data_IF_051918067495
#
_entry.id   IF_051918067495
#
_cell.length_a   1.000
_cell.length_b   1.000
_cell.length_c   1.000
_cell.angle_alpha   90.00
_cell.angle_beta   90.00
_cell.angle_gamma   90.00
#
_symmetry.space_group_name_H-M   'P 1'
#
loop_
_entity.id
_entity.type
_entity.pdbx_description
1 polymer ?
#
# COMPACT_ATOMS: atom_id res chain seq x y z
N UNK A 1 -20.90 15.09 13.01
CA UNK A 1 -19.27 15.28 13.15
C UNK A 1 -18.71 13.92 12.56
N UNK A 2 -17.49 14.46 11.96
CA UNK A 2 -16.71 13.50 11.82
C UNK A 2 -15.98 12.54 12.90
N UNK A 3 -16.51 11.71 13.16
CA UNK A 3 -14.82 11.07 13.93
C UNK A 3 -13.41 11.64 13.91
N UNK A 4 -12.81 11.43 15.30
CA UNK A 4 -11.82 12.09 15.59
C UNK A 4 -10.64 11.04 14.62
N UNK A 5 -10.07 11.40 14.68
CA UNK A 5 -8.45 10.41 13.70
C UNK A 5 -7.71 9.91 14.76
N UNK A 6 -7.37 8.80 14.72
CA UNK A 6 -6.27 7.95 15.60
C UNK A 6 -5.35 8.86 16.28
N UNK A 7 -5.51 9.04 17.66
CA UNK A 7 -4.46 10.42 18.18
C UNK A 7 -3.12 9.89 17.82
N UNK A 8 -2.62 8.35 17.81
CA UNK A 8 -1.34 8.07 17.42
C UNK A 8 -1.15 7.90 16.12
N UNK A 9 -1.69 8.00 15.01
CA UNK A 9 -1.67 7.46 13.50
C UNK A 9 -1.16 9.32 13.41
N UNK A 10 -2.20 10.50 14.24
CA UNK A 10 -1.62 11.98 14.08
C UNK A 10 -0.08 12.25 14.58
N UNK A 11 -0.08 11.51 15.50
CA UNK A 11 1.35 11.80 16.12
C UNK A 11 2.76 11.10 15.16
N UNK A 12 2.46 10.70 14.34
CA UNK A 12 3.37 9.71 13.23
C UNK A 12 3.75 10.91 12.07
N UNK A 13 3.01 11.80 12.12
CA UNK A 13 3.08 12.58 11.16
C UNK A 13 3.91 13.71 11.20
N UNK A 14 4.53 14.55 10.08
CA UNK A 14 5.07 15.48 9.87
C UNK A 14 4.71 16.28 8.98
N UNK A 15 4.81 17.81 9.37
CA UNK A 15 4.70 19.05 8.25
C UNK A 15 5.12 18.75 7.04
N UNK A 16 4.55 19.06 5.67
CA UNK A 16 5.79 18.49 4.53
C UNK A 16 6.07 20.00 4.16
N UNK A 17 6.31 20.88 4.79
CA UNK A 17 6.82 22.54 4.76
C UNK A 17 7.91 22.76 5.49
N UNK A 18 7.54 22.21 6.83
CA UNK A 18 9.02 22.37 8.24
C UNK A 18 9.03 21.27 8.31
N UNK A 19 8.57 20.14 8.08
CA UNK A 19 9.26 19.22 9.14
C UNK A 19 8.68 18.71 10.91
N UNK A 20 7.87 19.77 11.41
CA UNK A 20 7.48 19.52 12.64
C UNK A 20 6.28 18.46 12.86
N UNK A 21 6.24 18.12 13.99
CA UNK A 21 4.89 17.14 14.23
C UNK A 21 3.49 18.30 13.81
N UNK A 22 2.46 17.14 13.62
CA UNK A 22 1.47 17.84 13.03
C UNK A 22 0.46 17.10 14.58
N UNK A 23 -0.95 18.27 14.98
CA UNK A 23 -1.89 17.89 15.97
C UNK A 23 -3.36 18.22 15.52
N UNK A 24 -4.37 17.41 15.75
CA UNK A 24 -5.63 17.69 15.29
C UNK A 24 -6.54 19.06 15.66
N UNK A 25 -6.81 20.02 15.14
CA UNK A 25 -7.31 21.26 15.79
C UNK A 25 -8.33 21.48 14.96
N UNK A 26 -9.48 21.68 15.35
CA UNK A 26 -10.53 21.77 14.43
C UNK A 26 -11.16 21.21 13.02
N UNK A 27 -10.64 20.17 12.75
CA UNK A 27 -10.69 18.90 11.85
C UNK A 27 -9.76 19.40 10.44
N UNK A 28 -8.45 19.68 10.77
CA UNK A 28 -7.02 20.25 10.31
C UNK A 28 -6.26 19.68 11.06
N UNK A 29 -5.08 19.59 10.45
CA UNK A 29 -3.84 19.01 10.86
C UNK A 29 -2.92 20.70 11.10
N UNK A 30 -2.41 21.11 12.10
CA UNK A 30 -1.49 21.93 11.97
C UNK A 30 -0.39 21.80 13.01
N UNK A 31 1.16 22.21 12.29
CA UNK A 31 2.11 21.93 12.83
C UNK A 31 2.22 23.45 13.89
N UNK A 32 3.28 23.40 14.69
CA UNK A 32 3.71 24.59 15.80
C UNK A 32 3.55 25.74 14.88
N UNK A 33 4.38 25.43 13.57
CA UNK A 33 4.86 26.78 12.41
C UNK A 33 3.21 27.25 11.68
N UNK A 34 2.15 27.03 12.51
CA UNK A 34 0.81 27.52 11.90
C UNK A 34 0.40 26.77 10.16
N UNK A 35 1.31 25.96 9.83
CA UNK A 35 0.52 25.40 8.41
C UNK A 35 -0.33 24.50 8.70
N UNK A 36 -1.33 24.46 8.02
CA UNK A 36 -2.61 23.93 8.16
C UNK A 36 -3.39 22.94 6.95
N UNK A 37 -3.65 21.29 7.40
CA UNK A 37 -3.83 20.79 6.31
C UNK A 37 -5.39 20.19 6.64
N UNK A 38 -6.47 20.62 6.07
CA UNK A 38 -7.93 20.20 6.11
C UNK A 38 -8.20 18.87 5.71
N UNK A 39 -8.78 18.59 6.78
CA UNK A 39 -9.19 17.34 6.68
C UNK A 39 -10.37 17.00 5.93
N UNK A 40 -10.00 16.44 4.11
CA UNK A 40 -11.39 16.03 3.20
C UNK A 40 -12.34 15.77 4.26
N UNK A 41 -13.68 16.00 3.50
CA UNK A 41 -15.05 15.81 3.46
C UNK A 41 -15.11 13.67 4.06
N UNK A 42 -14.04 13.07 2.94
CA UNK A 42 -14.00 11.82 2.61
C UNK A 42 -13.39 11.14 4.10
N UNK A 43 -12.45 12.01 5.27
CA UNK A 43 -11.75 11.91 5.93
C UNK A 43 -10.25 11.51 5.74
N UNK A 44 -9.65 11.48 4.56
CA UNK A 44 -8.06 12.32 4.08
C UNK A 44 -7.77 13.27 4.31
N UNK A 45 -6.38 13.20 4.35
CA UNK A 45 -5.48 14.47 4.61
C UNK A 45 -4.95 14.56 3.28
N UNK A 46 -4.27 15.66 2.66
CA UNK A 46 -3.44 15.80 1.53
C UNK A 46 -2.28 16.42 2.43
N UNK A 47 -1.48 15.79 2.43
CA UNK A 47 0.17 16.34 3.09
C UNK A 47 1.39 16.24 1.73
N UNK A 48 0.72 16.84 0.81
CA UNK A 48 1.95 17.09 -0.50
C UNK A 48 3.08 18.14 0.18
N UNK A 49 4.10 18.16 -0.75
CA UNK A 49 5.21 19.14 -0.47
C UNK A 49 4.78 20.49 -1.53
N UNK A 50 5.20 21.80 -1.18
CA UNK A 50 4.92 22.63 -1.83
C UNK A 50 5.11 22.23 -3.34
N UNK A 51 4.09 22.54 -4.80
CA UNK A 51 4.76 21.69 -5.99
C UNK A 51 4.14 20.45 -6.06
N UNK A 52 3.27 20.07 -5.21
CA UNK A 52 2.44 19.23 -5.53
C UNK A 52 3.41 17.60 -5.73
N UNK A 53 2.59 16.55 -5.85
CA UNK A 53 2.95 15.25 -6.48
C UNK A 53 3.87 15.20 -7.65
N UNK A 54 5.06 14.13 -7.96
CA UNK A 54 5.44 14.08 -9.12
C UNK A 54 5.31 13.07 -9.62
N UNK A 55 4.48 11.93 -9.08
CA UNK A 55 3.67 11.20 -9.60
C UNK A 55 2.36 11.07 -9.86
N UNK A 56 1.46 10.64 -10.86
CA UNK A 56 0.27 10.49 -10.06
C UNK A 56 -0.01 9.07 -10.05
N UNK A 57 -1.25 9.03 -8.96
CA UNK A 57 -1.73 7.72 -8.28
C UNK A 57 -2.60 6.88 -9.36
N UNK A 58 -2.83 6.27 -8.65
CA UNK A 58 -3.94 5.12 -9.52
C UNK A 58 -5.34 5.89 -9.78
N UNK A 59 -5.96 5.49 -11.24
CA UNK A 59 -7.26 6.16 -11.18
C UNK A 59 -7.95 6.25 -10.89
N UNK A 60 -9.61 6.94 -10.76
CA UNK A 60 -11.01 6.37 -10.22
C UNK A 60 -11.12 5.02 -10.67
N UNK A 61 -11.33 4.61 -11.76
CA UNK A 61 -11.23 3.03 -12.13
C UNK A 61 -10.75 2.02 -11.66
N UNK A 62 -9.26 2.24 -11.99
CA UNK A 62 -8.01 1.64 -11.00
C UNK A 62 -8.60 0.82 -9.56
N UNK A 63 -8.96 2.29 -8.84
CA UNK A 63 -9.09 2.65 -7.08
C UNK A 63 -10.83 1.65 -7.00
N UNK A 64 -11.56 1.64 -8.41
CA UNK A 64 -13.12 1.20 -7.70
C UNK A 64 -12.26 -0.81 -7.94
N UNK A 65 -11.84 -0.99 -9.36
CA UNK A 65 -11.72 -2.28 -9.60
C UNK A 65 -10.35 -2.89 -8.48
N UNK A 66 -9.70 -2.83 -7.85
CA UNK A 66 -8.68 -2.73 -6.45
C UNK A 66 -9.53 -3.31 -5.28
N UNK A 67 -10.79 -2.08 -4.88
CA UNK A 67 -12.03 -1.97 -3.89
C UNK A 67 -12.40 -3.60 -4.69
N UNK A 68 -13.16 -4.13 -5.25
CA UNK A 68 -13.93 -5.03 -5.84
C UNK A 68 -13.27 -6.07 -5.53
N UNK A 69 -12.11 -5.92 -6.28
CA UNK A 69 -11.06 -7.57 -6.40
C UNK A 69 -10.67 -8.03 -4.93
N UNK A 70 -10.07 -6.71 -4.00
CA UNK A 70 -9.71 -6.79 -2.66
C UNK A 70 -10.85 -7.12 -1.85
N UNK A 71 -12.21 -6.34 -2.25
CA UNK A 71 -13.09 -6.73 -1.13
C UNK A 71 -13.93 -7.62 -1.49
N UNK A 72 -13.54 -8.44 -2.60
CA UNK A 72 -14.32 -10.00 -2.69
C UNK A 72 -13.71 -11.06 -1.79
N UNK A 73 -12.20 -10.72 -1.36
CA UNK A 73 -11.14 -11.51 -0.84
C UNK A 73 -10.34 -12.22 -1.23
N UNK A 74 -10.33 -11.91 -2.91
CA UNK A 74 -9.31 -12.54 -3.66
C UNK A 74 -7.68 -12.96 -3.41
N UNK A 75 -7.42 -11.68 -2.52
CA UNK A 75 -5.97 -11.78 -2.03
C UNK A 75 -6.17 -12.08 -0.57
N UNK A 76 -6.87 -12.61 0.32
CA UNK A 76 -7.02 -12.50 1.46
C UNK A 76 -5.70 -13.45 1.44
N UNK A 77 -5.33 -14.59 1.32
CA UNK A 77 -3.97 -15.13 1.57
C UNK A 77 -2.70 -14.25 1.47
N UNK A 78 -2.69 -13.19 0.83
CA UNK A 78 -1.61 -12.44 0.35
C UNK A 78 -1.60 -11.45 1.89
N UNK A 79 -2.89 -10.96 2.42
CA UNK A 79 -3.12 -10.53 3.48
C UNK A 79 -2.71 -11.07 4.57
N UNK A 80 -2.83 -12.29 4.70
CA UNK A 80 -2.54 -13.01 5.96
C UNK A 80 -1.09 -13.11 5.87
N UNK A 81 -0.45 -13.95 4.79
CA UNK A 81 1.04 -13.74 5.09
C UNK A 81 2.09 -12.63 5.35
N UNK A 82 1.47 -11.47 5.11
CA UNK A 82 1.75 -9.62 4.94
C UNK A 82 1.41 -9.91 7.21
N UNK A 83 0.26 -10.08 7.56
CA UNK A 83 0.07 -9.92 8.52
C UNK A 83 1.03 -11.14 9.77
N UNK A 84 0.98 -12.10 9.15
CA UNK A 84 2.43 -13.48 9.51
C UNK A 84 3.40 -12.65 9.85
N UNK A 85 4.36 -11.95 8.80
CA UNK A 85 5.41 -11.24 8.66
C UNK A 85 5.09 -10.20 9.46
N UNK A 86 4.78 -9.56 9.78
CA UNK A 86 4.26 -8.29 10.90
C UNK A 86 3.97 -8.26 11.93
N UNK A 87 4.09 -9.50 12.49
CA UNK A 87 3.69 -10.19 13.84
C UNK A 87 4.91 -11.12 14.06
N UNK A 88 5.96 -11.49 13.71
CA UNK A 88 6.77 -12.12 13.18
C UNK A 88 7.86 -11.73 14.85
N UNK A 89 7.90 -10.18 14.70
CA UNK A 89 8.90 -9.12 15.52
C UNK A 89 8.21 -9.02 16.44
N UNK A 90 7.03 -9.38 16.86
CA UNK A 90 6.18 -8.92 18.02
C UNK A 90 4.76 -8.22 17.54
N UNK A 91 3.89 -7.79 18.35
CA UNK A 91 3.03 -6.85 17.88
C UNK A 91 3.08 -5.48 17.84
N UNK A 92 3.15 -4.89 16.90
CA UNK A 92 3.23 -3.59 16.66
C UNK A 92 2.83 -2.54 17.15
N UNK A 93 3.02 -1.09 17.89
CA UNK A 93 2.11 0.00 18.15
C UNK A 93 1.60 0.79 16.88
N UNK A 94 3.01 1.18 15.65
CA UNK A 94 2.00 1.87 14.77
C UNK A 94 2.69 1.27 13.58
N UNK A 95 1.87 1.41 11.92
CA UNK A 95 2.19 0.84 10.94
C UNK A 95 2.10 1.77 9.85
N UNK A 96 2.87 1.88 8.97
CA UNK A 96 2.72 2.47 7.90
C UNK A 96 2.92 2.23 6.08
N UNK A 97 1.54 1.59 5.75
CA UNK A 97 1.46 1.04 4.48
C UNK A 97 2.00 2.75 3.52
N UNK A 98 2.83 2.10 2.46
CA UNK A 98 3.28 2.65 1.50
C UNK A 98 2.52 2.55 0.02
N UNK A 99 1.89 3.47 -0.64
CA UNK A 99 1.58 3.16 -1.86
C UNK A 99 -0.02 1.81 -1.09
N UNK A 100 -0.56 2.23 -0.22
CA UNK A 100 -1.41 1.07 0.50
C UNK A 100 -2.55 1.67 0.11
N UNK A 101 -2.82 1.99 -1.38
CA UNK A 101 -3.82 1.87 -1.68
C UNK A 101 -5.26 2.20 -1.50
N UNK A 102 -6.41 0.90 -1.47
CA UNK A 102 -7.20 1.43 -0.81
C UNK A 102 -7.22 1.26 0.75
N UNK A 103 -6.25 0.65 1.16
CA UNK A 103 -5.61 0.03 2.92
C UNK A 103 -6.32 -0.83 3.14
N UNK A 104 -7.14 -2.13 2.27
CA UNK A 104 -7.59 -3.44 2.68
C UNK A 104 -6.07 -4.47 3.51
N UNK A 105 -4.97 -3.99 2.83
CA UNK A 105 -3.83 -4.31 3.26
C UNK A 105 -3.47 -4.35 4.85
N UNK A 106 -3.52 -3.11 4.91
CA UNK A 106 -3.70 -2.62 6.37
C UNK A 106 -4.65 -2.51 7.29
N UNK A 107 -5.72 -2.80 6.76
CA UNK A 107 -7.26 -3.40 7.41
C UNK A 107 -6.97 -4.85 8.37
N UNK A 108 -6.29 -5.38 7.25
CA UNK A 108 -6.45 -6.93 7.73
C UNK A 108 -4.97 -7.15 8.51
N UNK A 109 -4.10 -6.51 8.74
CA UNK A 109 -2.56 -6.04 9.58
C UNK A 109 -3.17 -5.69 10.86
N UNK A 110 -4.06 -4.61 10.97
CA UNK A 110 -4.49 -4.02 12.14
C UNK A 110 -6.01 -5.13 12.32
N UNK A 111 -6.78 -5.92 12.41
CA UNK A 111 -7.33 -6.59 12.76
C UNK A 111 -6.86 -7.65 13.54
N UNK A 112 -5.28 -7.68 13.23
CA UNK A 112 -4.93 -9.18 14.21
C UNK A 112 -3.52 -8.63 14.99
N UNK A 113 -3.28 -7.15 14.73
CA UNK A 113 -2.73 -6.23 16.18
C UNK A 113 -3.50 -5.13 16.83
N UNK A 114 -4.18 -5.95 17.83
CA UNK A 114 -5.40 -5.15 18.30
C UNK A 114 -4.96 -3.36 19.10
N UNK A 115 -3.44 -3.61 19.63
CA UNK A 115 -3.09 -2.03 19.98
C UNK A 115 -2.39 -1.44 19.04
N UNK A 116 -2.18 -1.83 17.31
CA UNK A 116 -2.03 -0.92 16.50
C UNK A 116 -2.72 -0.22 16.03
N UNK A 117 -2.17 1.36 15.49
CA UNK A 117 -2.64 2.18 14.74
C UNK A 117 -1.63 1.98 13.43
N UNK A 118 -2.80 2.39 12.64
CA UNK A 118 -2.32 3.10 10.91
C UNK A 118 -2.69 3.78 10.14
N UNK A 119 -1.12 4.14 9.25
CA UNK A 119 -1.14 5.50 8.34
C UNK A 119 -1.40 4.85 6.82
N UNK A 120 -2.33 5.03 5.89
CA UNK A 120 -2.42 4.50 4.83
C UNK A 120 -1.66 5.80 3.70
N UNK A 121 -0.43 5.24 3.21
CA UNK A 121 0.01 6.98 2.26
C UNK A 121 -0.49 6.59 1.13
N UNK A 122 -0.45 7.28 0.14
CA UNK A 122 -1.11 6.90 -1.11
C UNK A 122 -0.86 8.37 -2.25
N UNK A 123 -0.07 8.23 -3.40
CA UNK A 123 -0.44 9.19 -4.14
C UNK A 123 -1.93 9.69 -4.80
N UNK A 124 -2.76 8.52 -4.86
CA UNK A 124 -4.17 8.33 -5.16
C UNK A 124 -5.45 9.33 -4.38
N UNK A 125 -5.72 10.45 -4.43
CA UNK A 125 -6.97 11.00 -3.83
C UNK A 125 -7.49 9.77 -3.85
N UNK A 126 -7.92 8.97 -4.76
CA UNK A 126 -9.18 8.60 -5.07
C UNK A 126 -9.04 7.32 -4.19
N UNK A 127 -7.88 6.68 -4.35
CA UNK A 127 -7.19 5.76 -3.38
C UNK A 127 -7.17 6.24 -1.68
N UNK A 128 -6.58 7.19 -1.25
CA UNK A 128 -6.77 7.70 -0.12
C UNK A 128 -8.56 7.76 0.69
N UNK A 129 -9.00 8.54 -0.22
CA UNK A 129 -10.71 8.50 0.00
C UNK A 129 -11.46 6.69 0.38
N UNK A 130 -11.37 5.76 -0.09
CA UNK A 130 -11.17 4.76 -0.15
C UNK A 130 -10.79 4.19 1.02
N UNK A 131 -9.28 4.29 1.62
CA UNK A 131 -8.72 4.27 2.71
C UNK A 131 -9.06 4.85 3.88
N UNK A 132 -9.41 6.61 4.16
CA UNK A 132 -10.21 6.67 5.24
C UNK A 132 -11.30 6.12 5.81
N UNK A 133 -11.69 4.90 5.12
CA UNK A 133 -12.30 3.93 5.60
C UNK A 133 -12.50 2.29 5.77
N UNK A 134 -11.45 2.14 5.43
CA UNK A 134 -10.85 0.77 5.29
C UNK A 134 -10.79 0.06 6.81
N UNK A 135 -10.58 0.95 7.98
CA UNK A 135 -10.65 0.65 9.20
C UNK A 135 -10.73 1.80 10.38
N UNK A 136 -11.03 1.56 11.67
CA UNK A 136 -11.53 2.27 12.26
C UNK A 136 -10.15 3.16 13.23
N UNK A 137 -9.08 2.34 13.32
CA UNK A 137 -7.82 2.53 14.04
C UNK A 137 -6.81 3.09 12.83
N UNK A 138 -7.49 3.04 11.31
CA UNK A 138 -6.70 3.68 10.37
C UNK A 138 -6.97 5.10 9.89
N UNK A 139 -5.42 5.78 9.35
CA UNK A 139 -6.16 7.42 8.81
C UNK A 139 -5.39 7.14 7.69
N UNK A 140 -5.80 7.78 6.43
CA UNK A 140 -5.72 7.84 5.41
C UNK A 140 -4.82 9.75 4.97
N UNK A 141 -3.80 9.46 4.23
CA UNK A 141 -2.73 10.61 3.75
C UNK A 141 -2.57 10.44 2.16
N UNK A 142 -3.01 11.90 1.74
CA UNK A 142 -2.25 12.29 0.40
C UNK A 142 -0.95 12.54 0.53
N UNK A 143 0.21 11.66 -0.06
CA UNK A 143 1.70 11.90 -0.60
C UNK A 143 2.09 10.90 -1.35
N UNK A 144 3.06 11.88 -1.70
CA UNK A 144 4.15 10.96 -2.61
C UNK A 144 4.66 9.98 -2.15
N UNK A 145 5.28 8.83 -2.10
CA UNK A 145 6.23 7.84 -1.76
C UNK A 145 7.58 8.04 -2.35
N UNK A 146 8.02 8.82 -3.38
CA UNK A 146 9.24 9.04 -4.06
C UNK A 146 9.46 10.28 -3.06
N UNK A 147 9.05 11.22 -2.57
CA UNK A 147 9.84 12.19 -2.36
C UNK A 147 9.72 12.06 -0.50
N UNK A 148 10.18 13.17 0.06
CA UNK A 148 10.51 12.86 1.42
C UNK A 148 9.03 12.62 2.14
N UNK A 149 8.99 11.79 3.01
CA UNK A 149 7.87 11.22 3.78
C UNK A 149 7.01 12.20 4.81
N UNK A 150 5.92 12.48 4.74
CA UNK A 150 5.39 13.46 6.06
C UNK A 150 5.24 12.45 7.05
N UNK A 151 6.18 11.87 7.44
CA UNK A 151 6.25 11.36 8.63
C UNK A 151 7.52 11.24 9.50
N UNK A 152 7.36 11.53 11.10
CA UNK A 152 8.29 11.30 12.01
C UNK A 152 9.83 10.87 11.54
N UNK A 153 11.01 11.28 11.94
CA UNK A 153 11.96 9.81 11.50
C UNK A 153 11.84 8.98 13.23
N UNK A 154 12.36 7.77 13.02
CA UNK A 154 12.40 6.84 13.99
C UNK A 154 11.07 6.58 14.83
N UNK A 155 9.70 6.65 14.07
CA UNK A 155 8.75 6.71 14.45
C UNK A 155 7.79 5.39 14.42
N UNK A 156 8.01 4.88 13.65
CA UNK A 156 6.95 3.79 12.96
C UNK A 156 7.62 1.99 12.98
N UNK A 157 6.94 1.40 13.95
CA UNK A 157 7.44 0.23 14.22
C UNK A 157 7.50 -0.63 13.07
N UNK A 158 6.25 -0.79 11.86
CA UNK A 158 6.56 -1.42 10.50
C UNK A 158 5.90 -0.68 9.57
N UNK A 159 6.50 -0.83 8.56
CA UNK A 159 6.49 0.04 7.30
C UNK A 159 6.03 -1.13 6.49
N UNK A 160 4.68 -0.99 5.09
CA UNK A 160 4.39 -1.91 4.79
C UNK A 160 4.43 -1.26 3.49
N UNK A 161 4.98 -2.32 2.15
CA UNK A 161 4.99 -1.89 0.87
C UNK A 161 4.68 -3.37 -0.26
N UNK A 162 2.90 -3.42 -0.26
CA UNK A 162 2.56 -4.37 -1.10
C UNK A 162 2.25 -4.05 -2.75
N UNK A 163 2.96 -4.58 -3.45
CA UNK A 163 3.07 -4.34 -4.53
C UNK A 163 3.04 -2.68 -5.07
N UNK A 164 3.68 -1.79 -4.41
CA UNK A 164 4.63 -0.60 -4.72
C UNK A 164 5.76 0.21 -4.81
N UNK A 165 5.84 1.30 -4.92
CA UNK A 165 7.39 1.44 -4.64
C UNK A 165 8.23 1.82 -3.67
N UNK A 166 9.45 1.77 -4.07
CA UNK A 166 10.00 1.45 -2.65
C UNK A 166 11.03 2.81 -2.74
N UNK A 167 11.13 3.56 -1.05
CA UNK A 167 12.11 4.62 -0.92
C UNK A 167 13.06 3.80 0.05
N UNK A 168 14.07 3.24 -0.05
CA UNK A 168 14.76 2.75 1.19
C UNK A 168 15.39 4.04 2.07
N UNK A 169 16.07 5.20 1.64
CA UNK A 169 16.42 6.19 2.40
C UNK A 169 15.03 6.63 3.51
N UNK A 170 13.84 7.06 3.23
CA UNK A 170 12.94 7.43 3.91
C UNK A 170 12.11 6.19 4.58
N UNK A 171 12.20 5.15 3.95
CA UNK A 171 11.96 4.12 4.91
C UNK A 171 12.66 3.58 6.11
N UNK A 172 14.22 3.95 5.72
CA UNK A 172 14.92 3.97 6.97
C UNK A 172 15.02 5.37 8.02
N UNK A 173 15.08 6.01 7.59
CA UNK A 173 14.23 7.22 8.43
C UNK A 173 12.98 7.08 9.77
N UNK A 174 12.20 7.06 8.92
CA UNK A 174 11.22 6.55 9.86
C UNK A 174 10.64 5.57 10.33
N UNK A 175 11.71 4.43 10.45
CA UNK A 175 11.54 3.23 11.14
C UNK A 175 12.62 3.98 12.67
N UNK A 176 11.83 2.78 13.76
CA UNK A 176 11.91 2.81 14.74
C UNK A 176 13.51 2.18 15.07
N UNK A 177 14.25 2.25 15.95
CA UNK A 177 15.67 1.41 15.89
C UNK A 177 15.32 -0.26 15.71
N UNK A 178 14.17 -0.63 16.35
CA UNK A 178 13.77 -2.26 16.15
C UNK A 178 12.78 -2.57 14.83
N UNK A 179 12.46 -1.27 13.95
CA UNK A 179 11.32 -0.97 13.43
C UNK A 179 11.98 -1.80 11.89
N UNK A 180 11.04 -2.92 10.86
CA UNK A 180 11.19 -3.66 10.30
C UNK A 180 9.88 -3.05 8.88
N UNK A 181 10.76 -3.02 7.70
CA UNK A 181 9.88 -3.08 6.47
C UNK A 181 9.46 -4.26 5.84
N UNK A 182 8.22 -4.39 5.77
CA UNK A 182 7.44 -5.77 5.15
C UNK A 182 7.17 -5.42 4.04
N UNK A 183 7.86 -6.32 2.73
CA UNK A 183 7.53 -5.89 1.36
C UNK A 183 7.03 -6.94 0.83
N UNK A 184 5.90 -6.87 -0.28
CA UNK A 184 5.44 -8.06 -0.68
C UNK A 184 5.25 -7.85 -2.29
N UNK A 185 6.01 -8.39 -2.91
CA UNK A 185 6.31 -8.80 -4.32
C UNK A 185 5.88 -10.02 -5.04
N UNK A 186 5.73 -9.27 -6.25
CA UNK A 186 5.02 -10.77 -7.17
C UNK A 186 5.67 -11.68 -7.18
N UNK A 187 5.92 -12.78 -7.82
CA UNK A 187 7.46 -14.10 -7.83
C UNK A 187 6.84 -14.41 -9.21
N UNK A 188 7.84 -15.45 -9.98
CA UNK A 188 7.67 -15.61 -11.42
C UNK A 188 6.18 -16.03 -11.92
N UNK A 189 5.58 -16.98 -10.85
CA UNK A 189 4.53 -17.82 -11.35
C UNK A 189 3.03 -16.80 -11.11
N UNK A 190 3.70 -15.87 -10.25
CA UNK A 190 2.38 -14.74 -10.13
C UNK A 190 1.27 -14.27 -12.17
N UNK A 191 0.39 -14.68 -11.53
CA UNK A 191 -0.76 -14.79 -12.54
C UNK A 191 -0.01 -14.77 -13.85
N UNK A 192 0.42 -16.44 -14.38
CA UNK A 192 1.40 -16.81 -15.23
C UNK A 192 0.09 -17.14 -16.51
N UNK A 193 -1.03 -18.04 -15.97
CA UNK A 193 -1.93 -18.21 -17.15
C UNK A 193 -3.09 -17.08 -17.54
N UNK A 194 -2.71 -15.76 -17.02
CA UNK A 194 -3.05 -14.38 -17.51
C UNK A 194 -2.29 -14.11 -18.61
N UNK A 195 -0.96 -14.37 -18.58
CA UNK A 195 0.09 -13.66 -19.40
C UNK A 195 -0.18 -13.90 -20.89
N UNK A 196 -0.29 -15.07 -21.46
CA UNK A 196 -0.54 -15.17 -22.69
C UNK A 196 -1.93 -14.48 -23.34
N UNK A 197 -3.07 -15.12 -22.83
CA UNK A 197 -4.29 -15.05 -23.11
C UNK A 197 -4.61 -13.55 -23.14
N UNK A 198 -4.23 -12.64 -22.11
CA UNK A 198 -4.51 -11.13 -22.12
C UNK A 198 -3.39 -10.04 -22.22
N UNK A 199 -2.18 -10.87 -22.47
CA UNK A 199 -1.33 -9.73 -23.49
C UNK A 199 -0.09 -9.08 -22.11
N UNK A 200 -0.50 -9.76 -20.59
CA UNK A 200 0.22 -9.02 -19.70
C UNK A 200 1.55 -9.18 -19.30
N UNK A 201 2.58 -8.45 -19.04
CA UNK A 201 3.49 -8.31 -18.67
C UNK A 201 4.02 -9.12 -17.97
N UNK A 202 5.19 -10.44 -18.31
CA UNK A 202 5.47 -11.18 -17.05
C UNK A 202 6.51 -10.42 -16.31
N UNK A 203 6.44 -10.82 -14.50
CA UNK A 203 7.36 -10.77 -13.92
C UNK A 203 8.92 -9.79 -14.14
N UNK A 204 9.36 -9.26 -14.44
CA UNK A 204 10.90 -9.21 -14.51
C UNK A 204 11.83 -9.91 -13.57
N UNK A 205 12.34 -10.72 -14.60
CA UNK A 205 13.37 -11.43 -13.71
C UNK A 205 14.78 -10.80 -12.60
N UNK A 206 14.82 -9.67 -13.24
CA UNK A 206 15.85 -8.80 -12.27
C UNK A 206 15.35 -7.92 -11.42
N UNK A 207 13.87 -8.13 -11.13
CA UNK A 207 12.70 -7.39 -10.00
C UNK A 207 13.62 -7.38 -8.29
N UNK A 208 14.00 -8.40 -8.40
CA UNK A 208 15.03 -9.10 -7.26
C UNK A 208 16.00 -8.48 -6.96
N UNK A 209 16.86 -8.35 -7.63
CA UNK A 209 18.25 -7.44 -8.03
C UNK A 209 17.37 -6.25 -7.98
N UNK A 210 16.86 -5.51 -8.06
CA UNK A 210 16.34 -4.11 -8.02
C UNK A 210 16.06 -3.47 -6.61
N UNK A 211 15.05 -4.52 -6.44
CA UNK A 211 14.94 -4.50 -5.02
C UNK A 211 15.99 -4.13 -3.66
N UNK A 212 16.99 -5.59 -4.42
CA UNK A 212 17.99 -5.49 -3.06
C UNK A 212 18.83 -4.05 -3.28
N UNK A 213 19.05 -3.80 -4.47
CA UNK A 213 19.83 -2.63 -5.00
C UNK A 213 18.82 -0.80 -4.36
N UNK A 214 17.76 -1.38 -4.10
CA UNK A 214 17.02 0.40 -3.33
C UNK A 214 16.80 0.37 -2.08
N UNK A 215 17.16 -1.26 -1.75
CA UNK A 215 16.53 -1.16 0.26
C UNK A 215 18.02 -1.61 0.79
N UNK A 216 18.90 -2.23 0.21
CA UNK A 216 20.28 -2.83 1.04
C UNK A 216 21.41 -1.75 1.66
N UNK A 217 20.97 -0.44 0.29
CA UNK A 217 22.19 0.47 1.13
C UNK A 217 21.45 0.92 2.27
N UNK A 218 20.10 1.18 3.20
CA UNK A 218 19.46 1.39 4.17
C UNK A 218 19.17 0.48 5.06
N UNK A 219 18.77 -0.29 4.22
CA UNK A 219 18.46 -1.53 5.34
C UNK A 219 18.98 -3.18 5.56
N UNK A 220 18.93 -3.76 6.04
CA UNK A 220 19.72 -5.00 6.32
C UNK A 220 17.93 -6.34 5.46
N UNK A 221 18.65 -7.43 4.74
CA UNK A 221 17.49 -8.37 4.96
C UNK A 221 17.37 -9.11 6.32
N UNK A 222 16.27 -9.92 6.58
CA UNK A 222 16.32 -10.42 7.93
C UNK A 222 15.24 -12.10 7.17
N UNK A 223 14.27 -11.72 6.59
CA UNK A 223 13.34 -12.86 6.39
C UNK A 223 12.98 -12.90 5.37
N UNK A 224 12.87 -14.14 3.88
CA UNK A 224 12.05 -14.55 2.75
C UNK A 224 10.99 -15.47 3.02
N UNK A 225 10.05 -15.68 2.44
CA UNK A 225 9.00 -16.33 2.50
C UNK A 225 8.24 -16.26 1.65
N UNK A 226 8.00 -17.11 0.82
CA UNK A 226 6.99 -17.47 -0.46
C UNK A 226 5.65 -17.85 -0.31
N UNK A 227 4.81 -17.20 -0.56
CA UNK A 227 3.01 -17.63 -0.74
C UNK A 227 2.67 -17.74 -2.03
N UNK A 228 2.02 -19.03 -2.00
CA UNK A 228 1.56 -19.70 -3.60
C UNK A 228 0.20 -19.99 -3.20
N UNK A 229 -1.07 -19.57 -3.74
CA UNK A 229 -2.42 -19.97 -3.73
C UNK A 229 -3.04 -20.15 -5.13
N UNK A 230 -3.61 -20.77 -5.66
CA UNK A 230 -4.25 -21.05 -6.87
C UNK A 230 -5.71 -20.49 -6.66
N UNK A 231 -6.37 -19.35 -7.23
CA UNK A 231 -7.89 -18.82 -7.20
C UNK A 231 -8.33 -19.28 -8.15
N UNK A 232 -9.48 -19.44 -8.43
CA UNK A 232 -10.32 -19.90 -9.61
C UNK A 232 -11.62 -18.61 -9.55
N UNK A 233 -11.09 -17.95 -10.59
CA UNK A 233 -11.76 -16.61 -10.67
C UNK A 233 -12.37 -16.84 -12.21
N UNK A 234 -13.95 -16.25 -11.70
CA UNK A 234 -14.67 -15.95 -13.23
C UNK A 234 -14.34 -14.76 -13.94
N UNK A 235 -14.90 -14.29 -15.12
CA UNK A 235 -14.43 -13.41 -16.18
C UNK A 235 -14.62 -12.18 -15.53
N UNK A 236 -15.58 -11.43 -14.51
CA UNK A 236 -15.55 -10.58 -14.18
C UNK A 236 -14.80 -9.97 -12.92
N UNK A 237 -14.24 -11.05 -11.96
CA UNK A 237 -12.96 -11.26 -11.10
C UNK A 237 -11.68 -10.91 -12.09
N UNK A 238 -11.67 -11.49 -13.35
CA UNK A 238 -10.63 -11.55 -13.96
C UNK A 238 -10.51 -9.92 -14.54
N UNK A 239 -11.04 -9.58 -15.20
CA UNK A 239 -11.56 -7.95 -15.56
C UNK A 239 -11.17 -7.32 -14.54
N UNK A 240 -11.51 -7.11 -12.93
CA UNK A 240 -10.93 -6.26 -11.97
C UNK A 240 -10.06 -6.38 -11.48
N UNK A 241 -9.24 -8.00 -11.66
CA UNK A 241 -7.27 -8.17 -11.50
C UNK A 241 -6.40 -7.41 -12.12
N UNK A 242 -7.03 -7.43 -13.83
CA UNK A 242 -6.55 -6.80 -14.46
C UNK A 242 -6.62 -5.15 -14.68
N UNK A 243 -7.50 -4.36 -14.64
CA UNK A 243 -8.53 -3.52 -13.99
C UNK A 243 -7.45 -2.56 -13.17
N UNK A 244 -6.89 -3.52 -11.96
CA UNK A 244 -6.69 -2.61 -10.75
C UNK A 244 -5.35 -2.65 -10.92
N UNK A 245 -4.48 -3.06 -11.74
CA UNK A 245 -3.24 -3.35 -11.82
C UNK A 245 -2.31 -2.04 -13.02
N UNK A 246 -1.12 -2.23 -13.29
CA UNK A 246 -0.79 -1.40 -14.50
C UNK A 246 -1.10 -1.37 -15.76
N UNK A 247 -1.36 -2.56 -15.62
CA UNK A 247 -2.06 -3.37 -17.26
C UNK A 247 -2.88 -2.05 -17.53
N UNK A 248 -3.77 -2.39 -16.59
CA UNK A 248 -5.13 -0.69 -16.86
C UNK A 248 -4.75 0.00 -17.73
N UNK A 249 -3.24 0.72 -17.74
CA UNK A 249 -2.49 2.03 -18.54
C UNK A 249 -2.59 1.77 -19.63
N UNK A 250 -2.49 0.42 -20.32
CA UNK A 250 -2.35 -0.01 -21.49
C UNK A 250 -3.55 -0.60 -22.11
N UNK A 251 -4.38 -0.90 -21.77
CA UNK A 251 -5.32 -1.88 -22.40
C UNK A 251 -6.74 -0.64 -22.36
N UNK A 252 -7.36 -0.61 -23.07
CA UNK A 252 -9.01 0.43 -23.21
C UNK A 252 -9.66 -0.68 -22.62
N UNK A 253 -11.30 -0.11 -21.46
CA UNK A 253 -12.17 -1.00 -21.08
C UNK A 253 -12.58 -2.05 -22.51
N UNK A 254 -12.41 -1.50 -23.73
CA UNK A 254 -13.49 -2.67 -24.40
C UNK A 254 -12.21 -4.04 -24.79
N UNK A 255 -11.16 -3.30 -25.09
CA UNK A 255 -10.47 -4.29 -25.35
C UNK A 255 -9.77 -5.79 -24.47
N UNK A 256 -9.49 -4.75 -23.30
CA UNK A 256 -10.04 -5.62 -21.82
C UNK A 256 -10.90 -6.74 -22.03
N UNK A 257 -12.50 -6.56 -22.12
CA UNK A 257 -13.31 -6.88 -22.08
C UNK A 257 -13.79 -7.69 -23.36
N UNK A 258 -13.26 -7.66 -24.50
CA UNK A 258 -13.24 -8.51 -25.79
C UNK A 258 -11.59 -9.92 -24.98
N UNK A 259 -11.16 -9.27 -24.67
CA UNK A 259 -9.56 -10.20 -24.00
C UNK A 259 -10.51 -11.19 -22.82
N UNK A 260 -10.70 -10.45 -21.91
CA UNK A 260 -11.93 -11.51 -20.81
C UNK A 260 -12.85 -12.60 -21.62
N UNK A 261 -13.46 -12.06 -22.64
CA UNK A 261 -14.74 -12.72 -23.24
C UNK A 261 -14.48 -14.14 -23.77
N UNK A 262 -12.82 -14.46 -24.15
CA UNK A 262 -12.57 -15.27 -24.79
C UNK A 262 -11.77 -16.73 -23.77
N UNK A 263 -11.72 -15.84 -22.41
CA UNK A 263 -11.28 -17.35 -21.49
C UNK A 263 -12.64 -17.73 -21.46
N UNK A 264 -12.23 -19.10 -20.69
CA UNK A 264 -13.04 -19.65 -19.91
C UNK A 264 -13.61 -19.27 -19.15
N UNK A 265 -15.42 -19.83 -18.81
CA UNK A 265 -16.29 -19.17 -17.26
C UNK A 265 -15.83 -19.03 -16.29
N UNK A 266 -14.33 -20.09 -16.14
CA UNK A 266 -13.86 -20.21 -14.93
C UNK A 266 -12.37 -20.67 -15.02
N UNK A 267 -11.54 -19.94 -14.60
CA UNK A 267 -10.37 -19.57 -14.87
C UNK A 267 -9.46 -19.82 -13.13
N UNK A 268 -8.73 -21.05 -13.57
CA UNK A 268 -7.35 -21.04 -12.26
C UNK A 268 -5.87 -19.72 -12.53
N UNK A 269 -6.12 -19.00 -11.54
CA UNK A 269 -5.26 -17.63 -11.75
C UNK A 269 -4.11 -18.38 -10.29
N UNK A 270 -2.85 -18.54 -10.60
CA UNK A 270 -1.96 -18.81 -9.55
C UNK A 270 -1.56 -17.06 -8.96
N UNK A 271 -1.80 -16.86 -7.46
CA UNK A 271 -1.09 -16.19 -6.87
C UNK A 271 0.02 -16.16 -6.01
N UNK A 272 1.61 -15.92 -6.98
CA UNK A 272 2.17 -16.23 -6.15
C UNK A 272 3.28 -14.82 -5.55
N UNK A 273 3.44 -14.86 -4.37
CA UNK A 273 4.39 -13.94 -4.03
C UNK A 273 5.60 -14.10 -2.66
N UNK A 274 6.61 -12.92 -3.02
CA UNK A 274 7.32 -13.04 -2.13
C UNK A 274 7.34 -11.68 -0.76
N UNK A 275 6.71 -12.56 0.00
CA UNK A 275 6.84 -11.58 1.22
C UNK A 275 8.69 -11.71 2.22
N UNK A 276 9.17 -10.57 1.79
CA UNK A 276 10.67 -10.02 2.40
C UNK A 276 10.72 -9.45 3.75
N UNK A 277 11.33 -8.83 5.27
CA UNK A 277 11.56 -8.43 5.61
C UNK A 277 12.71 -7.82 6.10
N UNK A 278 12.67 -6.62 6.12
CA UNK A 278 14.30 -5.78 6.51
C UNK A 278 13.69 -5.23 7.61
N UNK A 279 15.60 -5.10 8.41
CA UNK A 279 15.44 -4.42 9.34
C UNK A 279 15.92 -2.98 8.98
N UNK A 280 16.41 -1.95 9.95
CA UNK A 280 17.00 -0.51 10.31
C UNK A 280 18.39 -1.33 9.89
N UNK A 281 19.40 -0.63 10.03
CA UNK A 281 21.12 -0.66 9.77
C UNK A 281 21.33 0.01 10.68
#
# INVERSE_FOLDING_TARGET
MSPSLPARAVALLACPVCAAGLTEVGGALVCASGHSFDRAKQGHVTLLPPGGARHDGDSAAMVADRAAFLGAGHYAGVTEALAEAVLDAGEPETVLDLGGGTGQHLAGVLDRAPGAVGVVLDASRYAARRAARSHPRAMAVVADSWSRLPVGSASVDRVLVVFAPRNGAETARVLTPHGQLVVVTPAAAHLGELIGPLGLLSVDPDKTTRLADSLEPHLVPLSERRREDVLVLDRAAVATLVGMGPHARHLSVPELAEAVSRLPERVPVTVAVDVRTYGRR
#
